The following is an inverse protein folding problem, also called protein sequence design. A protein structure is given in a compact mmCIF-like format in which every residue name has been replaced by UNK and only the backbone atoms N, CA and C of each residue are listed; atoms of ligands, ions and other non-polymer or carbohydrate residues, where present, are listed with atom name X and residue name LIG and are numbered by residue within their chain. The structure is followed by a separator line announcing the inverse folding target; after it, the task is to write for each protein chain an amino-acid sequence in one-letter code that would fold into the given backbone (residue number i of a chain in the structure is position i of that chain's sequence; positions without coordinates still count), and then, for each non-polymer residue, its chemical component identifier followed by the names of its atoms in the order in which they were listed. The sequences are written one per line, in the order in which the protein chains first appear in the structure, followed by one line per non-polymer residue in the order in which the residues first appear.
data_IF_674867729387
#
_entry.id   IF_674867729387
#
_cell.length_a   1.000
_cell.length_b   1.000
_cell.length_c   1.000
_cell.angle_alpha   90.00
_cell.angle_beta   90.00
_cell.angle_gamma   90.00
#
_symmetry.space_group_name_H-M   'P 1'
#
loop_
_entity.id
_entity.type
_entity.pdbx_description
1 polymer ?
#
# COMPACT_ATOMS: atom_id res chain seq x y z
N UNK A 1 39.70 9.36 4.47
CA UNK A 1 40.29 10.57 4.55
C UNK A 1 41.44 9.47 6.28
N UNK A 2 41.38 8.45 6.84
CA UNK A 2 42.46 7.78 7.75
C UNK A 2 43.53 7.48 6.84
N UNK A 3 43.50 6.96 5.67
CA UNK A 3 44.85 6.74 5.03
C UNK A 3 45.70 8.14 4.74
N UNK A 4 45.18 9.18 4.31
CA UNK A 4 45.59 10.32 4.10
C UNK A 4 46.04 11.33 5.14
N UNK A 5 45.25 11.40 6.64
CA UNK A 5 45.85 11.58 7.85
C UNK A 5 47.16 11.04 7.99
N UNK A 6 46.49 9.51 7.64
CA UNK A 6 48.10 8.81 7.93
C UNK A 6 49.43 8.88 7.22
N UNK A 7 49.62 9.00 6.44
CA UNK A 7 50.36 9.48 5.42
C UNK A 7 51.28 10.82 5.67
N UNK A 8 49.92 12.25 6.15
CA UNK A 8 50.76 12.94 5.56
C UNK A 8 50.81 13.95 6.98
N UNK A 9 50.51 13.34 8.19
CA UNK A 9 50.94 13.76 9.48
C UNK A 9 52.32 14.01 9.61
N UNK A 10 53.33 14.78 10.01
CA UNK A 10 54.33 15.45 10.07
C UNK A 10 54.97 15.03 11.63
N UNK A 11 56.23 14.36 11.05
CA UNK A 11 56.59 13.22 12.02
C UNK A 11 57.03 13.84 13.63
N UNK A 12 57.20 15.31 13.42
CA UNK A 12 57.35 16.06 14.37
C UNK A 12 56.42 17.07 15.39
N UNK A 13 55.53 16.27 14.89
CA UNK A 13 54.53 17.21 15.28
C UNK A 13 53.82 17.31 16.95
N UNK A 14 53.79 18.27 17.90
CA UNK A 14 53.47 18.54 19.10
C UNK A 14 52.37 17.65 19.53
N UNK A 15 52.72 17.24 20.85
CA UNK A 15 51.22 17.19 21.38
C UNK A 15 50.43 18.36 21.73
N UNK A 16 50.73 19.11 21.79
CA UNK A 16 49.76 20.49 22.07
C UNK A 16 48.88 20.55 20.72
N UNK A 17 49.85 20.92 19.64
CA UNK A 17 49.02 20.56 18.28
C UNK A 17 47.90 19.85 18.17
N UNK A 18 48.17 18.48 18.38
CA UNK A 18 47.59 17.20 18.44
C UNK A 18 45.97 17.68 18.96
N UNK A 19 46.19 18.32 20.55
CA UNK A 19 45.71 18.46 21.50
C UNK A 19 44.36 19.86 20.56
N UNK A 20 44.78 20.81 20.34
CA UNK A 20 44.43 21.73 19.81
C UNK A 20 43.29 21.68 18.74
N UNK A 21 43.83 20.49 17.85
CA UNK A 21 42.79 20.47 16.45
C UNK A 21 41.81 19.60 17.25
N UNK A 22 42.12 18.78 17.96
CA UNK A 22 41.04 17.56 18.77
C UNK A 22 39.69 18.56 19.16
N UNK A 23 40.48 19.28 20.48
CA UNK A 23 39.73 20.20 20.75
C UNK A 23 38.47 20.98 19.85
N UNK A 24 39.15 21.70 19.01
CA UNK A 24 37.87 22.73 17.82
C UNK A 24 38.02 21.60 17.41
N UNK A 25 37.95 20.51 16.95
CA UNK A 25 36.71 19.46 16.15
C UNK A 25 36.11 18.74 16.73
N UNK A 26 36.11 18.77 17.98
CA UNK A 26 34.64 18.35 19.28
C UNK A 26 34.14 19.45 19.28
N UNK A 27 34.69 20.35 19.39
CA UNK A 27 33.68 21.96 19.82
C UNK A 27 32.86 22.45 18.48
N UNK A 28 33.58 22.02 17.22
CA UNK A 28 33.01 22.17 15.90
C UNK A 28 31.58 20.83 16.04
N UNK A 29 31.88 19.86 16.19
CA UNK A 29 31.08 18.83 16.04
C UNK A 29 29.85 19.07 17.44
N UNK A 30 30.33 19.87 18.38
CA UNK A 30 29.26 19.30 19.15
C UNK A 30 28.23 20.34 18.81
N UNK A 31 28.76 21.46 18.31
CA UNK A 31 28.08 22.65 17.97
C UNK A 31 27.09 22.17 16.57
N UNK A 32 27.51 21.36 15.40
CA UNK A 32 26.79 20.95 14.92
C UNK A 32 25.77 19.79 15.00
N UNK A 33 26.33 18.63 16.09
CA UNK A 33 25.33 18.02 16.53
C UNK A 33 24.06 18.51 17.18
N UNK A 34 24.57 20.10 18.00
CA UNK A 34 23.64 20.51 19.25
C UNK A 34 22.78 21.11 17.89
N UNK A 35 22.91 21.69 17.02
CA UNK A 35 22.02 22.70 16.21
C UNK A 35 21.18 21.64 15.26
N UNK A 36 22.02 20.52 14.98
CA UNK A 36 21.05 19.49 14.14
C UNK A 36 20.05 18.60 15.42
N UNK A 37 20.28 18.45 16.42
CA UNK A 37 19.61 17.63 17.70
C UNK A 37 17.85 18.64 17.48
N UNK A 38 18.39 20.06 18.11
CA UNK A 38 17.30 20.95 18.24
C UNK A 38 16.64 21.01 16.62
N UNK A 39 17.39 21.16 16.05
CA UNK A 39 16.33 21.27 14.64
C UNK A 39 15.37 19.92 14.26
N UNK A 40 15.52 18.94 14.60
CA UNK A 40 15.37 17.53 14.42
C UNK A 40 14.36 17.61 15.12
N UNK A 41 14.44 17.60 16.65
CA UNK A 41 13.42 17.73 17.79
C UNK A 41 12.24 18.78 16.99
N UNK A 42 12.62 19.84 16.44
CA UNK A 42 11.57 20.92 16.45
C UNK A 42 10.88 20.49 15.49
N UNK A 43 11.06 20.03 14.06
CA UNK A 43 11.03 19.33 13.29
C UNK A 43 9.87 18.01 13.83
N UNK A 44 10.30 17.08 14.65
CA UNK A 44 9.60 15.79 14.69
C UNK A 44 8.19 16.65 15.76
N UNK A 45 8.25 17.22 16.51
CA UNK A 45 7.44 18.02 17.70
C UNK A 45 6.23 18.87 17.18
N UNK A 46 6.63 19.09 16.13
CA UNK A 46 5.92 19.86 15.52
C UNK A 46 4.91 18.74 14.82
N UNK A 47 4.77 17.92 14.58
CA UNK A 47 4.24 16.88 14.05
C UNK A 47 3.07 15.82 14.96
N UNK A 48 2.29 16.78 15.73
CA UNK A 48 0.76 16.35 16.46
C UNK A 48 -0.04 15.51 15.09
N UNK A 49 0.05 14.12 14.55
CA UNK A 49 -0.90 13.19 13.64
C UNK A 49 -1.83 12.59 14.57
N UNK A 50 -2.01 12.67 15.59
CA UNK A 50 -2.97 11.66 16.12
C UNK A 50 -4.15 11.61 16.00
N UNK A 51 -4.85 13.18 16.22
CA UNK A 51 -6.14 13.43 16.05
C UNK A 51 -6.64 13.49 14.33
N UNK A 52 -5.67 13.71 13.58
CA UNK A 52 -5.89 13.47 11.52
C UNK A 52 -6.28 11.86 11.60
N UNK A 53 -5.01 11.06 12.19
CA UNK A 53 -5.45 9.95 11.80
C UNK A 53 -6.54 9.16 12.64
N UNK A 54 -6.95 9.25 13.76
CA UNK A 54 -7.95 8.99 14.21
C UNK A 54 -9.16 9.17 13.60
N UNK A 55 -9.81 10.51 13.14
CA UNK A 55 -10.02 10.95 12.01
C UNK A 55 -10.44 10.48 10.57
N UNK A 56 -9.33 10.44 10.66
CA UNK A 56 -9.39 9.26 8.94
C UNK A 56 -10.02 7.58 9.04
N UNK A 57 -9.40 7.21 10.49
CA UNK A 57 -9.90 6.16 10.78
C UNK A 57 -11.40 6.15 10.47
N UNK A 58 -12.10 6.65 11.52
CA UNK A 58 -13.38 6.84 11.58
C UNK A 58 -14.34 7.12 10.56
N UNK A 59 -13.99 8.23 9.91
CA UNK A 59 -14.29 8.60 8.50
C UNK A 59 -14.45 7.32 7.56
N UNK A 60 -13.07 6.35 7.43
CA UNK A 60 -13.19 5.66 6.29
C UNK A 60 -14.55 4.25 6.94
N UNK A 61 -14.61 3.67 8.24
CA UNK A 61 -15.01 3.12 8.97
C UNK A 61 -16.58 3.42 8.57
N UNK A 62 -16.77 4.66 8.54
CA UNK A 62 -18.27 5.09 8.32
C UNK A 62 -18.65 5.56 6.88
N UNK A 63 -18.09 5.54 6.39
CA UNK A 63 -18.11 6.13 4.65
C UNK A 63 -18.54 4.41 3.96
N UNK A 64 -17.58 3.35 4.64
CA UNK A 64 -17.86 2.08 3.92
C UNK A 64 -18.82 1.21 5.09
N UNK A 65 -19.39 1.66 5.93
CA UNK A 65 -20.35 1.20 7.46
C UNK A 65 -21.33 0.39 6.19
N UNK A 66 -22.30 1.14 5.18
CA UNK A 66 -23.28 0.97 4.72
C UNK A 66 -23.08 0.15 3.38
N UNK A 67 -22.10 -0.11 3.03
CA UNK A 67 -22.22 -1.03 2.01
C UNK A 67 -21.57 -2.26 2.58
N UNK A 68 -20.48 -2.64 3.27
CA UNK A 68 -20.29 -4.03 3.90
C UNK A 68 -21.51 -4.05 4.76
N UNK A 69 -22.24 -3.61 5.57
CA UNK A 69 -23.72 -3.89 5.94
C UNK A 69 -24.47 -4.15 4.87
N UNK A 70 -24.68 -3.69 3.72
CA UNK A 70 -25.58 -4.13 3.04
C UNK A 70 -25.31 -5.68 1.88
N UNK A 71 -24.29 -5.75 1.96
CA UNK A 71 -23.49 -6.50 1.08
C UNK A 71 -23.06 -7.64 1.59
N UNK A 72 -22.62 -7.53 2.65
CA UNK A 72 -21.40 -8.27 3.32
C UNK A 72 -22.43 -9.32 4.54
N UNK A 73 -23.03 -8.42 5.26
CA UNK A 73 -23.27 -8.92 6.97
C UNK A 73 -24.13 -9.44 6.77
N UNK A 74 -24.28 -10.03 7.79
CA UNK A 74 -25.73 -11.50 7.90
C UNK A 74 -26.57 -11.01 8.20
N UNK A 75 -28.13 -11.51 7.35
CA UNK A 75 -29.12 -10.65 7.62
C UNK A 75 -30.11 -11.13 6.71
N UNK A 76 -32.04 -11.26 6.60
CA UNK A 76 -32.59 -11.59 6.32
C UNK A 76 -32.62 -10.85 4.63
N UNK A 77 -32.89 -10.09 4.92
CA UNK A 77 -32.53 -8.39 4.13
C UNK A 77 -31.25 -8.67 2.88
N UNK A 78 -30.15 -8.69 3.46
CA UNK A 78 -29.00 -8.58 2.83
C UNK A 78 -29.04 -9.65 1.43
N UNK A 79 -27.29 -9.26 0.62
CA UNK A 79 -27.36 -9.45 -0.89
C UNK A 79 -26.62 -11.20 -0.52
N UNK A 80 -26.29 -11.53 1.39
CA UNK A 80 -25.67 -12.94 0.84
C UNK A 80 -24.40 -13.38 -0.25
N UNK A 81 -24.01 -12.12 -0.70
CA UNK A 81 -22.78 -12.63 -1.73
C UNK A 81 -22.03 -13.77 -1.46
N UNK A 82 -21.80 -14.05 -0.30
CA UNK A 82 -20.63 -15.24 -0.18
C UNK A 82 -21.57 -17.04 -0.21
N UNK A 83 -23.22 -16.87 -0.55
CA UNK A 83 -24.06 -17.90 -0.57
C UNK A 83 -23.52 -18.27 -1.61
N UNK A 84 -23.48 -20.52 -1.39
CA UNK A 84 -23.32 -20.64 -2.63
C UNK A 84 -24.72 -20.60 -3.99
N UNK A 85 -25.58 -20.90 -2.97
CA UNK A 85 -26.86 -20.31 -4.10
C UNK A 85 -26.93 -19.07 -4.43
N UNK A 86 -26.33 -18.20 -3.58
CA UNK A 86 -26.02 -16.95 -4.95
C UNK A 86 -25.33 -17.11 -6.00
N UNK A 87 -23.92 -17.46 -5.64
CA UNK A 87 -22.55 -17.58 -6.49
C UNK A 87 -23.07 -18.85 -8.08
N UNK A 88 -24.14 -19.73 -7.70
CA UNK A 88 -24.03 -20.85 -8.61
C UNK A 88 -24.90 -20.69 -9.65
N UNK A 89 -26.37 -19.32 -9.04
CA UNK A 89 -27.66 -18.97 -9.59
C UNK A 89 -27.00 -17.74 -10.44
N UNK A 90 -25.73 -17.04 -10.03
CA UNK A 90 -25.90 -15.76 -11.32
C UNK A 90 -24.62 -16.02 -11.48
N UNK A 91 -23.57 -16.09 -11.37
CA UNK A 91 -22.22 -16.66 -11.84
C UNK A 91 -22.66 -17.67 -13.03
N UNK A 92 -23.05 -19.13 -13.10
CA UNK A 92 -23.22 -20.24 -13.70
C UNK A 92 -24.41 -19.95 -14.53
N UNK A 93 -25.13 -18.95 -14.80
CA UNK A 93 -26.20 -19.00 -15.99
C UNK A 93 -25.95 -18.00 -17.31
N UNK A 94 -24.75 -17.25 -17.14
CA UNK A 94 -23.88 -16.73 -18.74
C UNK A 94 -24.18 -18.23 -19.82
N UNK A 95 -24.49 -19.05 -19.26
CA UNK A 95 -23.40 -20.06 -20.38
C UNK A 95 -22.45 -20.36 -20.69
N UNK A 96 -21.57 -19.94 -20.20
CA UNK A 96 -20.08 -19.76 -20.98
C UNK A 96 -19.22 -20.99 -20.20
N UNK A 97 -18.40 -21.83 -21.33
CA UNK A 97 -17.94 -22.47 -20.49
C UNK A 97 -16.14 -22.32 -20.28
N UNK A 98 -15.66 -20.58 -21.06
CA UNK A 98 -14.14 -20.33 -20.89
C UNK A 98 -14.97 -18.94 -21.07
N UNK A 99 -13.54 -18.30 -20.46
CA UNK A 99 -13.82 -16.57 -20.59
C UNK A 99 -12.30 -16.53 -21.42
N UNK A 100 -12.21 -15.40 -22.51
CA UNK A 100 -10.88 -14.53 -23.22
C UNK A 100 -10.49 -13.28 -22.92
N UNK A 101 -9.38 -13.34 -22.51
CA UNK A 101 -8.76 -12.42 -22.36
C UNK A 101 -7.49 -12.17 -23.40
N UNK A 102 -7.65 -11.30 -24.20
CA UNK A 102 -6.88 -11.02 -25.34
C UNK A 102 -5.75 -9.64 -25.51
N UNK A 103 -4.84 -9.58 -25.12
CA UNK A 103 -4.73 -8.05 -25.33
C UNK A 103 -4.69 -7.72 -26.90
N UNK A 104 -4.75 -6.68 -27.28
CA UNK A 104 -5.46 -5.99 -28.45
C UNK A 104 -3.90 -6.03 -29.02
N UNK A 105 -4.25 -6.91 -30.02
CA UNK A 105 -3.05 -6.70 -31.35
C UNK A 105 -3.37 -5.83 -32.28
N UNK A 106 -2.72 -4.64 -32.83
CA UNK A 106 -3.48 -3.45 -34.09
C UNK A 106 -2.91 -4.21 -35.13
N UNK A 107 -2.76 -5.59 -35.28
CA UNK A 107 -2.30 -6.02 -36.82
C UNK A 107 -3.54 -7.05 -37.05
N UNK A 108 -3.68 -7.89 -36.04
CA UNK A 108 -4.70 -8.18 -36.09
C UNK A 108 -6.06 -7.88 -36.88
N UNK A 109 -6.10 -8.14 -38.39
CA UNK A 109 -7.43 -7.58 -38.76
C UNK A 109 -8.92 -8.27 -38.93
N UNK A 110 -9.12 -9.28 -38.00
CA UNK A 110 -10.05 -9.94 -37.44
C UNK A 110 -11.03 -8.46 -36.96
N UNK A 111 -12.35 -8.75 -37.48
CA UNK A 111 -13.57 -7.78 -36.66
C UNK A 111 -13.70 -8.31 -34.98
N UNK A 112 -12.51 -8.44 -34.30
CA UNK A 112 -13.02 -8.52 -32.89
C UNK A 112 -13.45 -7.50 -32.33
N UNK A 113 -14.64 -7.45 -31.82
CA UNK A 113 -15.09 -6.47 -30.66
C UNK A 113 -14.54 -6.12 -29.11
N UNK A 114 -13.43 -5.68 -29.00
CA UNK A 114 -12.74 -5.53 -27.86
C UNK A 114 -13.03 -4.25 -27.14
N UNK A 115 -13.43 -4.45 -25.54
CA UNK A 115 -13.87 -3.17 -24.81
C UNK A 115 -12.80 -2.96 -24.64
N UNK A 116 -12.23 -1.46 -24.68
CA UNK A 116 -11.14 -0.62 -23.97
C UNK A 116 -11.66 -0.28 -22.79
N UNK A 117 -10.10 -0.29 -21.80
CA UNK A 117 -10.76 0.27 -20.37
C UNK A 117 -9.11 0.77 -20.52
N UNK A 118 -9.16 2.14 -20.21
CA UNK A 118 -8.23 3.17 -20.29
C UNK A 118 -7.80 3.24 -18.24
N UNK A 119 -8.78 3.39 -17.43
CA UNK A 119 -8.55 3.20 -16.46
C UNK A 119 -8.11 2.11 -15.51
N UNK A 120 -7.75 1.01 -15.72
CA UNK A 120 -7.79 -0.54 -15.09
C UNK A 120 -6.26 -0.31 -15.39
N UNK A 121 -6.41 -1.37 -16.66
CA UNK A 121 -5.12 -2.26 -16.90
C UNK A 121 -4.81 -2.03 -19.00
N UNK A 122 -5.40 -0.99 -19.33
CA UNK A 122 -5.21 -1.26 -21.10
C UNK A 122 -5.83 -2.11 -21.46
N UNK A 123 -6.51 -3.36 -21.12
CA UNK A 123 -6.73 -5.12 -21.65
C UNK A 123 -8.13 -4.88 -21.95
N UNK A 124 -7.92 -5.36 -23.15
CA UNK A 124 -8.82 -6.14 -24.06
C UNK A 124 -9.13 -7.23 -23.73
N UNK A 125 -10.72 -7.49 -23.64
CA UNK A 125 -11.09 -9.20 -23.83
C UNK A 125 -12.21 -9.25 -24.61
N UNK A 126 -11.91 -10.22 -25.50
CA UNK A 126 -12.81 -10.82 -26.56
C UNK A 126 -13.25 -11.69 -25.64
N UNK A 127 -14.29 -11.16 -26.05
CA UNK A 127 -16.21 -11.77 -25.53
C UNK A 127 -15.80 -13.06 -26.47
N UNK A 128 -15.92 -14.45 -26.01
CA UNK A 128 -16.06 -15.25 -26.97
C UNK A 128 -17.75 -14.94 -27.61
N UNK A 129 -18.15 -14.46 -28.32
CA UNK A 129 -19.23 -13.99 -28.39
C UNK A 129 -19.29 -12.16 -28.76
N UNK A 130 -18.42 -11.72 -29.16
CA UNK A 130 -18.56 -10.17 -29.96
C UNK A 130 -19.32 -10.87 -31.48
N UNK A 131 -20.23 -10.22 -31.70
CA UNK A 131 -21.41 -10.48 -32.46
C UNK A 131 -21.48 -11.45 -34.11
N UNK A 132 -20.19 -11.84 -34.16
CA UNK A 132 -19.66 -12.53 -35.80
C UNK A 132 -19.22 -13.82 -35.74
N UNK A 133 -19.70 -14.61 -34.88
CA UNK A 133 -18.83 -16.41 -35.23
C UNK A 133 -20.18 -17.37 -35.37
N UNK A 134 -21.22 -16.76 -35.44
CA UNK A 134 -22.24 -18.04 -36.28
C UNK A 134 -23.81 -18.07 -34.79
N UNK A 135 -23.56 -17.46 -33.64
CA UNK A 135 -24.85 -18.11 -32.97
C UNK A 135 -25.85 -17.04 -32.46
N UNK A 136 -27.31 -16.98 -32.49
CA UNK A 136 -28.12 -16.03 -32.12
C UNK A 136 -28.09 -16.57 -30.20
N UNK A 137 -27.41 -15.29 -30.79
CA UNK A 137 -27.57 -15.02 -28.55
C UNK A 137 -28.00 -13.76 -28.54
N UNK A 138 -29.08 -13.57 -27.72
CA UNK A 138 -29.86 -12.31 -27.12
C UNK A 138 -28.97 -11.23 -26.60
N UNK A 139 -29.26 -9.72 -26.98
CA UNK A 139 -28.44 -8.94 -26.27
C UNK A 139 -28.46 -8.65 -24.78
N UNK A 140 -29.36 -9.34 -24.13
CA UNK A 140 -29.49 -9.77 -22.60
C UNK A 140 -27.93 -10.92 -22.10
N UNK A 141 -28.20 -11.59 -23.10
CA UNK A 141 -26.88 -13.01 -22.66
C UNK A 141 -25.61 -12.22 -23.07
N UNK A 142 -25.26 -11.32 -23.74
CA UNK A 142 -24.14 -10.31 -23.79
C UNK A 142 -23.63 -9.49 -22.97
N UNK A 143 -24.88 -8.80 -22.07
CA UNK A 143 -24.54 -7.72 -21.08
C UNK A 143 -24.08 -8.73 -20.06
N UNK A 144 -24.91 -10.22 -19.75
CA UNK A 144 -24.86 -11.24 -18.74
C UNK A 144 -22.60 -11.79 -18.97
N UNK A 145 -22.19 -12.03 -19.77
CA UNK A 145 -21.38 -12.32 -20.50
C UNK A 145 -20.29 -11.11 -20.23
N UNK A 146 -20.56 -10.31 -20.43
CA UNK A 146 -19.80 -8.36 -19.97
C UNK A 146 -19.12 -8.48 -18.73
N UNK A 147 -20.63 -8.45 -17.93
CA UNK A 147 -20.30 -8.05 -16.40
C UNK A 147 -19.76 -9.43 -15.64
N UNK A 148 -19.83 -10.52 -16.38
CA UNK A 148 -19.08 -11.98 -15.75
C UNK A 148 -17.40 -11.20 -15.96
N UNK A 149 -17.32 -11.34 -17.09
CA UNK A 149 -15.89 -10.82 -17.51
C UNK A 149 -15.29 -9.38 -16.36
N UNK A 150 -15.77 -8.84 -16.46
CA UNK A 150 -15.80 -7.18 -15.86
C UNK A 150 -15.25 -7.76 -14.70
N UNK A 151 -15.85 -8.55 -13.67
CA UNK A 151 -16.58 -9.20 -12.31
C UNK A 151 -15.04 -9.97 -12.02
N UNK A 152 -14.66 -10.96 -13.27
CA UNK A 152 -13.31 -11.60 -13.07
C UNK A 152 -12.13 -10.93 -12.84
N UNK A 153 -12.18 -9.55 -13.80
CA UNK A 153 -10.90 -8.47 -13.71
C UNK A 153 -11.20 -7.68 -12.02
N UNK A 154 -12.30 -7.44 -11.43
CA UNK A 154 -12.49 -6.89 -10.72
C UNK A 154 -11.83 -7.63 -9.12
N UNK A 155 -12.00 -9.06 -9.38
CA UNK A 155 -11.49 -9.71 -8.16
C UNK A 155 -10.29 -9.63 -8.60
N UNK A 156 -9.20 -9.82 -9.72
CA UNK A 156 -8.02 -9.84 -9.59
C UNK A 156 -7.44 -8.67 -8.81
N UNK A 157 -8.10 -7.43 -9.09
CA UNK A 157 -7.38 -6.33 -8.93
C UNK A 157 -8.08 -5.81 -7.59
N UNK A 158 -8.71 -6.83 -6.89
CA UNK A 158 -9.04 -7.11 -5.38
C UNK A 158 -7.71 -7.75 -4.87
N UNK A 159 -7.44 -8.94 -5.66
CA UNK A 159 -6.56 -9.72 -5.14
C UNK A 159 -5.48 -9.31 -5.33
N UNK A 160 -4.82 -8.47 -5.82
CA UNK A 160 -3.94 -7.49 -6.06
C UNK A 160 -3.61 -6.47 -5.04
N UNK A 161 -4.85 -5.92 -4.73
CA UNK A 161 -4.79 -4.95 -3.77
C UNK A 161 -4.11 -5.68 -2.21
N UNK A 162 -4.69 -6.62 -2.30
CA UNK A 162 -4.72 -7.73 -1.06
C UNK A 162 -2.82 -7.78 -0.92
N UNK A 163 -2.23 -8.54 -1.94
CA UNK A 163 -0.67 -8.76 -1.77
C UNK A 163 -0.18 -7.43 -2.13
N UNK A 164 -0.64 -6.32 -2.53
CA UNK A 164 0.04 -4.96 -2.03
C UNK A 164 0.40 -4.47 -1.16
N UNK A 165 -1.10 -4.56 0.01
CA UNK A 165 -0.99 -4.18 1.31
C UNK A 165 -0.49 -5.21 2.13
N UNK A 166 -0.29 -6.24 1.73
CA UNK A 166 0.69 -7.57 2.08
C UNK A 166 2.25 -7.56 2.64
N UNK A 167 2.53 -7.02 0.99
CA UNK A 167 3.84 -6.57 0.66
C UNK A 167 4.38 -4.93 1.58
N UNK A 168 3.51 -4.27 1.29
CA UNK A 168 4.08 -2.72 1.96
C UNK A 168 4.25 -2.76 3.67
N UNK A 169 4.39 -4.20 4.39
CA UNK A 169 4.68 -4.07 5.86
C UNK A 169 3.74 -3.27 6.85
N UNK A 170 2.43 -3.30 6.03
CA UNK A 170 0.99 -2.63 6.87
C UNK A 170 0.03 -3.98 7.42
N UNK A 171 0.43 -4.91 6.88
CA UNK A 171 -0.52 -6.51 7.48
C UNK A 171 -0.23 -6.49 9.10
N UNK A 172 -1.54 -6.97 9.53
CA UNK A 172 -0.76 -7.51 11.43
C UNK A 172 -1.32 -8.39 11.50
N UNK A 173 -2.64 -8.98 10.64
CA UNK A 173 -2.97 -10.73 10.49
C UNK A 173 -2.25 -11.15 10.02
N UNK A 174 -1.22 -12.25 10.65
CA UNK A 174 -0.45 -13.26 9.96
C UNK A 174 -0.79 -14.74 9.57
N UNK A 175 -0.22 -15.38 9.15
CA UNK A 175 -0.69 -16.88 9.19
C UNK A 175 -0.44 -17.53 10.59
N UNK A 176 -1.76 -18.30 10.80
CA UNK A 176 -1.88 -19.08 11.97
C UNK A 176 -2.39 -17.68 13.33
N UNK A 177 -2.67 -16.36 12.99
CA UNK A 177 -2.99 -15.45 13.88
C UNK A 177 -4.78 -14.86 13.34
N UNK A 178 -4.87 -14.97 14.30
CA UNK A 178 -6.60 -13.80 13.96
C UNK A 178 -7.58 -14.91 13.90
N UNK A 179 -8.82 -14.79 13.25
CA UNK A 179 -10.23 -15.68 12.97
C UNK A 179 -9.58 -16.77 12.55
N UNK A 180 -10.17 -17.55 12.22
CA UNK A 180 -10.00 -18.60 11.36
C UNK A 180 -11.04 -18.09 10.12
N UNK A 181 -11.12 -17.54 9.79
CA UNK A 181 -11.96 -16.73 8.49
C UNK A 181 -10.58 -16.20 7.65
N UNK A 182 -9.95 -15.60 8.50
CA UNK A 182 -8.46 -14.75 8.01
C UNK A 182 -7.50 -15.94 7.25
N UNK A 183 -7.59 -16.59 8.61
CA UNK A 183 -6.47 -17.80 8.43
C UNK A 183 -6.73 -18.51 7.22
N UNK A 184 -7.92 -19.20 7.39
CA UNK A 184 -8.00 -19.88 5.83
C UNK A 184 -8.16 -18.95 4.34
N UNK A 185 -8.23 -17.77 4.63
CA UNK A 185 -8.37 -17.04 3.41
C UNK A 185 -6.70 -17.15 3.19
N UNK A 186 -6.10 -16.34 4.25
CA UNK A 186 -4.53 -16.45 3.88
C UNK A 186 -4.04 -17.59 3.39
N UNK A 187 -4.30 -18.58 3.96
CA UNK A 187 -3.86 -20.13 3.19
C UNK A 187 -4.39 -20.45 1.68
N UNK A 188 -5.52 -19.54 1.25
CA UNK A 188 -6.17 -20.03 0.30
C UNK A 188 -5.56 -19.19 -0.78
N UNK A 189 -5.02 -17.85 -0.34
CA UNK A 189 -4.07 -16.60 -1.28
C UNK A 189 -3.13 -16.99 -1.55
N UNK A 190 -2.24 -17.45 -0.17
CA UNK A 190 -1.36 -18.13 -0.56
C UNK A 190 -1.02 -19.06 -1.36
N UNK A 191 -1.75 -19.80 -1.65
CA UNK A 191 -1.74 -21.25 -2.90
C UNK A 191 -2.15 -20.46 -4.28
N UNK A 192 -2.98 -19.57 -3.98
CA UNK A 192 -3.48 -18.71 -4.86
C UNK A 192 -2.37 -17.99 -6.03
N UNK A 193 -1.84 -16.96 -5.18
CA UNK A 193 -0.34 -16.65 -5.18
C UNK A 193 0.44 -17.41 -6.24
N UNK A 194 0.95 -18.40 -5.37
CA UNK A 194 2.29 -19.34 -5.79
C UNK A 194 2.07 -20.19 -7.11
N UNK A 195 0.48 -20.19 -7.43
CA UNK A 195 0.56 -20.59 -8.93
C UNK A 195 0.57 -19.61 -10.03
N UNK A 196 0.97 -18.31 -9.97
CA UNK A 196 1.12 -17.32 -10.76
C UNK A 196 -0.53 -16.42 -10.83
N UNK A 197 -1.46 -17.00 -10.62
CA UNK A 197 -2.97 -16.42 -10.83
C UNK A 197 -3.34 -15.23 -10.57
N UNK A 198 -2.07 -14.04 -9.95
CA UNK A 198 -2.42 -12.89 -9.81
C UNK A 198 -2.35 -12.12 -11.23
N UNK A 199 -2.23 -12.47 -12.38
CA UNK A 199 -2.52 -12.19 -13.98
C UNK A 199 -3.63 -12.71 -14.20
N UNK A 200 -4.40 -11.84 -15.26
CA UNK A 200 -5.14 -12.61 -16.11
C UNK A 200 -4.61 -13.48 -17.13
N UNK A 201 -5.13 -14.48 -16.95
CA UNK A 201 -4.50 -15.40 -18.09
C UNK A 201 -5.37 -15.08 -19.37
N UNK A 202 -4.97 -15.72 -20.51
CA UNK A 202 -5.50 -15.48 -21.86
C UNK A 202 -6.99 -16.04 -21.88
N UNK A 203 -6.69 -17.44 -21.29
CA UNK A 203 -8.31 -18.21 -21.30
C UNK A 203 -8.31 -18.37 -19.68
N UNK A 204 -9.43 -18.35 -18.95
CA UNK A 204 -9.99 -18.84 -17.85
C UNK A 204 -11.47 -19.78 -17.74
N UNK A 205 -11.36 -20.92 -17.32
CA UNK A 205 -12.91 -21.46 -16.92
C UNK A 205 -13.34 -20.91 -16.29
N UNK A 206 -15.18 -21.66 -16.35
CA UNK A 206 -15.98 -20.31 -15.56
C UNK A 206 -15.96 -20.62 -14.07
N UNK A 207 -15.29 -22.31 -13.85
CA UNK A 207 -15.02 -22.55 -12.18
C UNK A 207 -14.15 -22.13 -11.73
N UNK A 208 -12.98 -21.26 -12.68
CA UNK A 208 -11.69 -20.68 -11.98
C UNK A 208 -11.89 -18.99 -11.87
N UNK A 209 -12.67 -18.59 -12.80
CA UNK A 209 -13.52 -17.88 -12.37
C UNK A 209 -14.38 -17.75 -11.33
N UNK A 210 -15.15 -18.08 -11.01
CA UNK A 210 -15.94 -18.35 -9.62
C UNK A 210 -15.07 -18.37 -8.97
N UNK A 211 -13.94 -19.27 -8.79
CA UNK A 211 -13.26 -19.41 -7.78
C UNK A 211 -12.38 -18.25 -7.12
N UNK A 212 -11.46 -17.15 -8.46
CA UNK A 212 -11.34 -16.41 -8.07
C UNK A 212 -12.36 -14.99 -7.44
N UNK A 213 -13.62 -14.78 -8.25
CA UNK A 213 -14.38 -14.36 -7.33
C UNK A 213 -14.72 -14.60 -6.01
N UNK A 214 -14.90 -15.82 -6.15
CA UNK A 214 -14.76 -16.11 -4.44
C UNK A 214 -14.10 -15.90 -3.43
N UNK A 215 -12.73 -16.19 -3.90
CA UNK A 215 -11.60 -15.65 -3.24
C UNK A 215 -11.46 -14.04 -3.09
N UNK A 216 -11.72 -13.62 -4.09
CA UNK A 216 -11.88 -11.87 -3.59
C UNK A 216 -12.49 -11.43 -3.22
N UNK A 217 -14.33 -12.25 -2.96
CA UNK A 217 -15.11 -11.88 -1.88
C UNK A 217 -14.94 -12.37 -0.51
N UNK A 218 -14.24 -13.34 -0.10
CA UNK A 218 -13.51 -13.57 1.15
C UNK A 218 -12.58 -13.23 1.86
N UNK A 219 -11.58 -12.00 0.89
CA UNK A 219 -10.62 -11.02 1.56
C UNK A 219 -11.47 -10.11 1.81
N UNK A 220 -12.75 -10.18 1.84
CA UNK A 220 -13.51 -8.83 3.26
C UNK A 220 -13.31 -9.36 4.38
N UNK A 221 -13.22 -10.31 4.67
CA UNK A 221 -13.75 -10.65 5.99
C UNK A 221 -11.91 -10.23 7.12
N UNK A 222 -11.06 -10.98 6.01
CA UNK A 222 -9.40 -10.46 6.78
C UNK A 222 -9.28 -9.12 6.74
N UNK A 223 -9.61 -8.29 5.14
CA UNK A 223 -9.51 -6.88 5.58
C UNK A 223 -10.12 -6.32 6.54
N UNK A 224 -11.24 -6.45 6.83
CA UNK A 224 -12.39 -6.21 8.17
C UNK A 224 -11.99 -6.55 9.27
N UNK A 225 -10.74 -7.61 9.63
CA UNK A 225 -10.20 -7.92 10.64
C UNK A 225 -8.72 -7.40 11.39
N UNK A 226 -8.12 -6.71 9.80
CA UNK A 226 -7.01 -5.84 9.96
C UNK A 226 -7.07 -4.52 10.38
N UNK A 227 -8.52 -4.11 9.90
CA UNK A 227 -8.67 -2.67 10.03
C UNK A 227 -9.13 -2.81 11.79
N UNK A 228 -9.61 -3.75 11.85
CA UNK A 228 -10.03 -3.54 13.52
C UNK A 228 -8.38 -3.93 14.17
N UNK A 229 -8.08 -4.44 13.81
CA UNK A 229 -6.07 -4.85 14.60
C UNK A 229 -5.19 -3.76 14.62
N UNK A 230 -5.52 -2.72 13.31
CA UNK A 230 -4.71 -1.43 13.37
C UNK A 230 -5.56 -0.27 13.82
N UNK A 231 -6.98 -0.33 14.45
CA UNK A 231 -7.37 0.39 15.08
C UNK A 231 -6.97 -0.09 16.91
N UNK A 232 -6.74 -1.02 17.42
CA UNK A 232 -6.53 -1.71 18.65
C UNK A 232 -5.21 -0.99 18.71
N UNK A 233 -4.30 -1.07 17.89
CA UNK A 233 -2.53 -1.08 18.10
C UNK A 233 -2.48 0.19 18.13
N UNK A 234 -2.27 1.18 18.89
CA UNK A 234 -2.03 2.82 19.38
C UNK A 234 -0.57 2.89 18.79
N UNK A 235 -0.03 2.20 19.00
CA UNK A 235 1.67 1.76 19.27
C UNK A 235 2.01 2.21 17.78
N UNK A 236 1.48 2.09 16.70
CA UNK A 236 2.17 2.24 15.39
C UNK A 236 2.68 3.48 14.86
N UNK A 237 3.81 3.57 14.39
CA UNK A 237 4.44 4.94 13.40
C UNK A 237 3.64 5.21 12.95
N UNK A 238 3.25 6.66 12.97
CA UNK A 238 2.05 7.69 11.73
C UNK A 238 1.74 7.28 10.38
N UNK A 239 3.35 6.72 9.77
CA UNK A 239 3.83 6.87 8.41
C UNK A 239 3.24 4.86 8.17
N UNK A 240 3.30 4.26 9.10
CA UNK A 240 2.88 2.39 8.51
C UNK A 240 1.53 2.68 8.49
N UNK A 241 0.44 4.05 9.57
CA UNK A 241 -0.87 3.66 9.54
C UNK A 241 -1.32 4.39 8.25
N UNK A 242 -0.43 5.27 7.90
CA UNK A 242 -1.25 5.96 7.05
C UNK A 242 -1.05 4.99 5.18
N UNK A 243 0.11 4.59 5.45
CA UNK A 243 0.36 3.16 4.42
C UNK A 243 -0.93 2.33 4.65
N UNK A 244 -0.91 1.89 5.34
CA UNK A 244 -2.58 0.92 5.49
C UNK A 244 -3.35 1.80 5.24
N UNK A 245 -4.05 2.78 5.83
CA UNK A 245 -5.12 3.51 5.05
C UNK A 245 -5.14 3.51 4.15
N UNK A 246 -4.19 3.84 3.36
CA UNK A 246 -4.12 4.50 1.77
C UNK A 246 -4.32 3.17 0.78
N UNK A 247 -3.37 1.84 1.39
CA UNK A 247 -3.75 0.72 0.67
C UNK A 247 -5.39 -0.01 0.88
N UNK A 248 -5.84 0.12 2.00
CA UNK A 248 -7.17 -0.41 2.02
C UNK A 248 -8.15 0.27 1.45
N UNK A 249 -7.90 1.74 1.65
CA UNK A 249 -9.15 2.29 0.04
C UNK A 249 -9.16 2.01 -0.79
N UNK A 250 -8.08 2.05 -1.39
CA UNK A 250 -7.69 1.16 -2.92
C UNK A 250 -8.18 0.01 -2.63
N UNK A 251 -8.15 -1.20 -1.78
CA UNK A 251 -8.86 -1.89 -1.72
C UNK A 251 -10.38 -2.02 -1.70
N UNK A 252 -11.02 -1.41 -0.82
CA UNK A 252 -12.04 -1.07 -0.56
C UNK A 252 -12.93 -0.57 -2.40
N UNK A 253 -12.33 0.03 -2.86
CA UNK A 253 -12.13 0.64 -3.98
C UNK A 253 -12.35 -0.15 -5.11
N UNK A 254 -11.20 -1.19 -4.93
CA UNK A 254 -11.48 -2.73 -5.86
C UNK A 254 -12.54 -3.64 -5.41
N UNK A 255 -12.71 -3.46 -4.19
CA UNK A 255 -13.83 -4.49 -4.07
C UNK A 255 -15.44 -3.74 -4.21
N UNK A 256 -15.66 -2.34 -3.93
CA UNK A 256 -17.03 -1.94 -4.69
C UNK A 256 -17.19 -2.13 -5.87
N UNK A 257 -16.60 -1.90 -6.75
CA UNK A 257 -16.20 -2.55 -7.96
C UNK A 257 -16.94 -3.51 -8.73
N UNK A 258 -15.99 -4.98 -7.63
CA UNK A 258 -16.64 -5.78 -7.74
C UNK A 258 -17.96 -6.23 -7.52
N UNK A 259 -18.41 -5.78 -6.44
CA UNK A 259 -19.79 -6.11 -5.91
C UNK A 259 -20.54 -5.47 -6.81
N UNK A 260 -20.62 -4.12 -7.35
CA UNK A 260 -21.01 -3.12 -8.87
C UNK A 260 -21.12 -4.19 -9.61
N UNK A 261 -20.47 -4.91 -10.38
CA UNK A 261 -20.59 -6.01 -10.96
C UNK A 261 -21.18 -7.28 -11.32
N UNK A 262 -21.25 -7.84 -9.95
CA UNK A 262 -22.16 -8.63 -9.55
C UNK A 262 -23.55 -8.41 -9.34
N UNK A 263 -23.85 -7.52 -8.86
CA UNK A 263 -25.25 -6.73 -9.09
C UNK A 263 -25.64 -6.50 -10.70
N UNK A 264 -25.22 -5.82 -11.36
CA UNK A 264 -25.02 -6.05 -12.72
C UNK A 264 -25.28 -6.87 -13.29
N UNK A 265 -24.73 -7.69 -13.03
CA UNK A 265 -24.88 -9.35 -13.41
C UNK A 265 -26.21 -10.16 -13.19
N UNK A 266 -26.21 -9.46 -11.99
CA UNK A 266 -27.62 -10.22 -10.93
C UNK A 266 -28.58 -9.48 -12.24
N UNK A 267 -28.67 -8.04 -12.07
CA UNK A 267 -29.85 -7.31 -12.86
C UNK A 267 -29.85 -8.22 -14.13
N UNK A 268 -28.86 -8.04 -14.88
CA UNK A 268 -29.21 -8.77 -16.60
C UNK A 268 -29.88 -10.15 -16.30
N UNK A 269 -29.71 -11.16 -15.18
CA UNK A 269 -30.12 -12.12 -14.86
C UNK A 269 -31.23 -12.21 -14.72
N UNK A 270 -32.13 -11.42 -14.01
CA UNK A 270 -33.17 -11.15 -14.02
C UNK A 270 -34.24 -10.39 -15.08
N UNK A 271 -33.18 -9.49 -15.97
CA UNK A 271 -34.09 -9.23 -17.13
C UNK A 271 -34.06 -10.52 -18.26
N UNK A 272 -32.64 -11.36 -18.60
CA UNK A 272 -33.39 -12.09 -19.50
C UNK A 272 -34.57 -13.46 -18.78
N UNK A 273 -34.77 -13.30 -17.66
CA UNK A 273 -35.68 -14.48 -17.05
C UNK A 273 -36.94 -14.04 -17.06
N UNK A 274 -37.30 -12.55 -16.50
CA UNK A 274 -38.52 -12.00 -16.50
C UNK A 274 -38.29 -10.34 -16.90
N UNK A 275 -39.14 -10.49 -18.41
CA UNK A 275 -38.93 -9.15 -19.32
C UNK A 275 -39.76 -8.49 -18.58
N UNK A 276 -40.86 -8.86 -18.64
CA UNK A 276 -41.79 -7.67 -18.69
C UNK A 276 -42.42 -7.53 -17.10
N UNK A 277 -41.52 -7.94 -16.09
CA UNK A 277 -41.48 -7.13 -14.71
C UNK A 277 -40.49 -6.52 -14.61
N UNK A 278 -39.46 -6.60 -14.90
CA UNK A 278 -38.43 -5.63 -15.45
C UNK A 278 -39.16 -4.71 -16.28
N UNK A 279 -39.45 -4.19 -17.28
CA UNK A 279 -40.39 -3.46 -17.83
C UNK A 279 -41.45 -2.45 -16.79
N UNK A 280 -42.21 -3.15 -15.84
CA UNK A 280 -42.76 -2.23 -14.97
C UNK A 280 -42.10 -1.69 -13.55
N UNK A 281 -41.04 -2.63 -12.96
CA UNK A 281 -40.45 -2.54 -11.56
C UNK A 281 -39.10 -2.39 -11.70
N UNK A 282 -39.32 -2.14 -13.15
CA UNK A 282 -36.80 -1.16 -13.06
C UNK A 282 -36.44 -0.46 -12.18
N UNK A 283 -37.34 0.87 -11.66
CA UNK A 283 -36.53 1.28 -10.03
C UNK A 283 -36.79 0.88 -9.26
N UNK A 284 -37.41 -0.51 -9.06
CA UNK A 284 -37.77 -1.12 -7.65
C UNK A 284 -36.85 -2.34 -7.67
N UNK A 285 -36.27 -2.95 -8.99
CA UNK A 285 -35.25 -3.47 -8.69
C UNK A 285 -33.85 -2.89 -8.37
N UNK A 286 -33.44 -2.01 -9.39
CA UNK A 286 -32.02 -1.14 -9.53
C UNK A 286 -31.86 -0.72 -7.78
N UNK A 287 -33.21 0.40 -7.00
CA UNK A 287 -33.05 0.88 -5.91
C UNK A 287 -32.50 -0.53 -4.69
N UNK A 288 -32.94 -2.27 -5.21
CA UNK A 288 -33.08 -2.91 -4.22
C UNK A 288 -31.77 -3.13 -4.74
N UNK A 289 -31.43 -3.59 -5.53
CA UNK A 289 -29.81 -4.12 -6.02
C UNK A 289 -28.75 -3.07 -5.76
N UNK A 290 -29.28 -2.00 -5.27
CA UNK A 290 -28.53 -0.27 -4.69
C UNK A 290 -27.61 0.13 -5.75
N UNK A 291 -28.01 -0.22 -7.04
CA UNK A 291 -26.54 0.34 -8.18
C UNK A 291 -26.62 1.57 -7.81
N UNK A 292 -27.95 2.50 -7.62
CA UNK A 292 -27.47 3.66 -7.41
C UNK A 292 -26.26 4.60 -6.22
N UNK A 293 -26.39 3.34 -5.49
CA UNK A 293 -25.25 3.53 -3.82
C UNK A 293 -24.22 3.24 -4.58
N UNK A 294 -23.27 2.56 -5.08
CA UNK A 294 -21.83 2.47 -5.88
C UNK A 294 -21.72 4.04 -6.09
N UNK A 295 -22.08 4.27 -6.80
CA UNK A 295 -21.71 6.11 -7.04
C UNK A 295 -20.97 6.65 -5.84
N UNK A 296 -22.06 6.88 -4.94
CA UNK A 296 -22.10 7.76 -3.42
C UNK A 296 -20.69 7.06 -3.06
N UNK A 297 -20.94 5.46 -2.93
CA UNK A 297 -19.82 5.10 -1.99
C UNK A 297 -18.46 5.17 -2.63
N UNK A 298 -18.21 5.21 -4.04
CA UNK A 298 -16.95 5.68 -4.96
C UNK A 298 -16.54 7.22 -4.91
N UNK A 299 -17.41 8.20 -4.62
CA UNK A 299 -16.80 9.56 -4.74
C UNK A 299 -16.43 9.84 -2.99
N UNK A 300 -17.03 9.18 -2.52
CA UNK A 300 -16.35 9.21 -0.78
C UNK A 300 -15.39 8.50 -0.75
N UNK A 301 -15.10 7.51 -1.11
CA UNK A 301 -13.88 6.87 -1.17
C UNK A 301 -12.41 7.71 -1.94
N UNK A 302 -12.87 8.46 -3.25
CA UNK A 302 -12.00 9.51 -3.86
C UNK A 302 -11.89 10.37 -2.77
N UNK A 303 -12.77 10.93 -2.66
CA UNK A 303 -12.27 12.06 -1.52
C UNK A 303 -11.11 11.99 -0.40
N UNK A 304 -11.94 10.64 0.71
CA UNK A 304 -11.12 10.11 1.82
C UNK A 304 -9.60 9.57 1.24
N UNK A 305 -9.34 9.12 -0.30
CA UNK A 305 -7.94 8.62 -0.60
C UNK A 305 -7.23 10.47 -0.82
N UNK A 306 -8.17 11.49 -1.03
CA UNK A 306 -6.87 12.45 -1.20
C UNK A 306 -6.69 13.18 0.17
N UNK A 307 -7.28 12.88 1.28
CA UNK A 307 -6.69 13.23 2.34
C UNK A 307 -5.64 12.08 3.16
N UNK A 308 -6.34 10.99 2.82
CA UNK A 308 -5.25 10.01 3.11
C UNK A 308 -3.44 10.89 2.14
N UNK A 309 -4.19 10.53 1.08
CA UNK A 309 -2.47 10.97 0.48
C UNK A 309 -1.82 12.29 1.25
N UNK A 310 -2.59 13.38 1.68
CA UNK A 310 -1.85 14.39 2.30
C UNK A 310 -1.06 13.85 3.24
N UNK A 311 -1.89 13.48 4.08
CA UNK A 311 -1.82 12.61 5.66
C UNK A 311 -0.34 11.69 5.52
N UNK A 312 0.00 11.15 4.30
CA UNK A 312 0.59 9.80 4.28
C UNK A 312 1.93 10.86 3.35
N UNK A 313 1.97 11.54 2.60
CA UNK A 313 3.05 13.22 2.72
C UNK A 313 3.54 13.36 3.52
N UNK A 314 2.37 13.52 4.61
CA UNK A 314 3.19 14.35 5.99
C UNK A 314 4.23 13.62 6.68
N UNK A 315 3.47 12.52 6.89
CA UNK A 315 3.96 10.91 7.76
C UNK A 315 4.92 10.48 7.58
N UNK A 316 5.25 10.60 5.75
CA UNK A 316 6.15 10.19 4.81
C UNK A 316 7.26 10.75 5.04
N UNK A 317 7.10 12.14 4.83
CA UNK A 317 8.62 13.33 5.23
C UNK A 317 8.90 12.85 6.33
N UNK A 318 8.13 13.24 7.79
CA UNK A 318 8.84 12.57 9.11
C UNK A 318 9.46 11.68 9.23
N UNK A 319 8.55 10.34 9.10
CA UNK A 319 9.95 8.93 8.23
C UNK A 319 10.64 9.22 8.21
N UNK A 320 11.01 9.79 7.19
CA UNK A 320 12.38 10.26 6.56
C UNK A 320 13.05 10.75 7.30
N UNK A 321 12.99 12.23 7.65
CA UNK A 321 13.70 12.82 8.50
C UNK A 321 14.16 12.06 9.77
N UNK A 322 13.09 11.22 10.30
CA UNK A 322 13.55 10.18 11.74
C UNK A 322 14.91 9.63 11.03
N UNK A 323 14.67 8.61 10.01
CA UNK A 323 15.72 7.70 9.31
C UNK A 323 16.51 8.47 9.01
N UNK A 324 17.00 9.61 8.53
CA UNK A 324 18.27 10.10 8.23
C UNK A 324 19.16 10.97 9.28
N UNK A 325 18.09 11.31 10.40
CA UNK A 325 18.80 11.75 11.66
C UNK A 325 19.36 10.17 12.26
N UNK A 326 19.53 9.08 12.24
CA UNK A 326 20.18 7.93 12.42
C UNK A 326 21.54 8.22 12.19
N UNK A 327 21.79 8.26 11.07
CA UNK A 327 23.59 8.69 10.27
C UNK A 327 23.71 9.58 10.54
N UNK A 328 22.99 11.09 10.19
CA UNK A 328 23.68 12.31 10.56
C UNK A 328 23.79 12.77 11.94
N UNK A 329 22.95 12.26 12.97
CA UNK A 329 23.53 12.82 14.53
C UNK A 329 23.49 11.79 15.18
N UNK A 330 23.20 10.84 15.00
CA UNK A 330 23.64 9.60 15.77
C UNK A 330 25.13 8.81 15.87
N UNK A 331 25.45 8.81 14.52
CA UNK A 331 27.10 8.49 14.45
C UNK A 331 27.69 9.69 14.79
N UNK A 332 27.86 10.88 15.06
CA UNK A 332 28.30 11.99 15.49
C UNK A 332 27.93 12.57 16.44
N UNK A 333 26.58 11.67 17.28
CA UNK A 333 27.23 11.37 18.68
C UNK A 333 27.69 10.80 19.20
N UNK A 334 27.64 9.43 18.53
CA UNK A 334 28.86 8.09 19.06
C UNK A 334 30.38 8.69 18.86
N UNK A 335 30.33 9.74 17.73
CA UNK A 335 31.90 10.17 17.07
C UNK A 335 32.24 11.18 18.61
N UNK A 336 31.28 11.86 18.75
CA UNK A 336 31.15 13.13 19.73
C UNK A 336 32.09 12.32 20.88
N UNK A 337 31.33 11.16 21.62
CA UNK A 337 31.25 10.39 22.71
C UNK A 337 32.63 9.94 22.72
N UNK A 338 32.93 9.11 21.34
CA UNK A 338 34.54 8.94 21.23
C UNK A 338 35.27 10.07 21.19
N UNK A 339 35.39 10.78 21.36
CA UNK A 339 36.60 12.27 21.21
C UNK A 339 36.47 12.29 22.93
N UNK A 340 35.10 12.66 23.44
CA UNK A 340 35.12 13.05 24.75
C UNK A 340 36.18 11.89 25.80
N UNK A 341 35.24 10.68 25.72
CA UNK A 341 36.45 9.59 26.62
C UNK A 341 37.86 9.38 25.86
N UNK A 342 37.66 8.75 24.53
CA UNK A 342 38.94 8.00 24.18
C UNK A 342 40.15 9.33 23.86
N UNK A 343 40.09 10.16 24.00
CA UNK A 343 41.60 11.46 23.11
C UNK A 343 41.65 11.30 24.99
N UNK A 344 41.31 12.29 26.19
CA UNK A 344 42.06 11.52 27.18
C UNK A 344 42.63 11.04 28.04
N UNK A 345 41.97 9.22 27.49
CA UNK A 345 42.53 8.11 27.75
C UNK A 345 44.01 7.83 26.52
N UNK A 346 43.56 8.55 25.67
CA UNK A 346 45.49 8.63 24.90
C UNK A 346 46.39 9.11 25.38
N UNK A 347 45.52 9.79 25.72
CA UNK A 347 46.85 11.15 25.85
C UNK A 347 47.21 10.90 27.45
N UNK A 348 46.79 10.32 28.05
CA UNK A 348 47.23 9.47 29.37
C UNK A 348 47.94 8.53 29.29
N UNK A 349 47.32 7.57 28.94
CA UNK A 349 47.96 5.79 28.61
C UNK A 349 48.73 5.12 27.74
N UNK A 350 48.74 6.02 26.62
CA UNK A 350 49.69 5.60 24.99
C UNK A 350 51.16 6.32 24.92
N UNK A 351 51.80 5.36 24.19
CA UNK A 351 53.07 5.93 23.54
C UNK A 351 53.28 7.09 22.61
N UNK A 352 53.91 7.63 22.19
CA UNK A 352 54.03 8.45 21.16
C UNK A 352 53.09 7.52 19.80
N UNK A 353 53.74 6.81 19.47
CA UNK A 353 53.53 6.20 17.82
C UNK A 353 51.86 5.77 18.02
N UNK A 354 50.99 5.06 19.30
CA UNK A 354 49.73 4.31 19.28
C UNK A 354 49.05 6.11 20.17
N UNK A 355 49.62 6.94 20.17
CA UNK A 355 48.60 8.47 20.51
C UNK A 355 48.75 9.62 19.14
N UNK A 356 49.44 9.03 18.50
CA UNK A 356 49.26 9.32 17.01
C UNK A 356 48.37 8.43 16.18
N UNK A 357 48.47 7.31 16.17
CA UNK A 357 47.59 6.69 15.62
C UNK A 357 45.94 6.73 16.28
N UNK A 358 45.99 6.79 17.45
CA UNK A 358 44.70 7.71 18.26
C UNK A 358 44.18 8.64 17.53
N UNK A 359 44.87 9.55 17.47
CA UNK A 359 44.51 11.11 16.66
C UNK A 359 44.00 11.06 15.31
N UNK A 360 45.09 10.00 14.65
CA UNK A 360 44.28 9.83 13.41
C UNK A 360 43.15 9.25 13.00
N UNK A 361 42.83 8.01 14.03
CA UNK A 361 41.52 7.90 13.95
C UNK A 361 40.12 8.53 14.63
N UNK A 362 40.60 8.86 15.33
CA UNK A 362 39.08 10.09 15.65
C UNK A 362 39.05 11.09 15.32
N UNK A 363 40.36 11.41 14.77
CA UNK A 363 40.08 12.87 13.62
C UNK A 363 39.43 12.39 12.39
N UNK A 364 39.98 11.38 12.00
CA UNK A 364 39.47 10.67 10.68
C UNK A 364 37.74 10.27 11.06
N UNK A 365 37.35 9.75 11.69
CA UNK A 365 35.74 9.68 12.05
C UNK A 365 34.88 10.37 12.61
N UNK A 366 35.54 12.25 13.43
CA UNK A 366 34.90 13.21 13.30
C UNK A 366 34.87 13.90 12.13
N UNK A 367 35.62 14.20 11.30
CA UNK A 367 35.55 14.85 9.88
C UNK A 367 34.10 13.93 9.25
N UNK A 368 34.21 12.22 8.97
CA UNK A 368 33.46 11.73 8.46
C UNK A 368 32.16 11.70 9.16
N UNK A 369 32.07 12.20 10.38
CA UNK A 369 30.85 12.39 11.18
C UNK A 369 30.13 13.60 10.68
N UNK A 370 30.90 14.93 10.29
CA UNK A 370 30.61 16.12 9.72
C UNK A 370 30.18 15.92 8.09
N UNK A 371 30.75 14.99 7.84
CA UNK A 371 30.10 14.97 6.36
C UNK A 371 28.97 14.25 6.40
N UNK A 372 28.74 13.62 7.21
CA UNK A 372 27.29 12.86 7.53
C UNK A 372 26.35 14.01 7.97
N UNK A 373 26.52 14.32 8.94
CA UNK A 373 25.81 15.24 9.06
C UNK A 373 25.46 16.52 8.26
N UNK A 374 26.34 16.87 7.53
CA UNK A 374 26.12 17.85 5.91
C UNK A 374 25.17 17.17 5.19
N UNK A 375 25.38 15.95 4.59
CA UNK A 375 24.46 15.63 3.70
C UNK A 375 22.98 15.23 4.29
N UNK A 376 22.88 15.01 5.85
CA UNK A 376 21.57 15.30 6.63
C UNK A 376 21.32 16.71 6.57
N UNK A 377 22.01 17.31 6.83
CA UNK A 377 21.32 18.72 6.63
C UNK A 377 20.87 19.70 5.22
N UNK A 378 21.77 18.69 4.32
CA UNK A 378 21.34 19.09 3.17
C UNK A 378 20.18 18.50 2.32
N UNK A 379 19.92 17.37 3.03
CA UNK A 379 18.48 16.53 2.70
C UNK A 379 17.51 17.07 3.39
N UNK A 380 17.64 17.44 4.76
CA UNK A 380 16.82 18.30 5.56
C UNK A 380 16.03 19.50 4.91
N UNK A 381 17.27 20.09 3.96
CA UNK A 381 16.57 21.73 3.65
C UNK A 381 16.25 21.31 2.17
N UNK A 382 16.68 20.05 1.44
CA UNK A 382 16.32 20.22 0.31
C UNK A 382 14.66 19.40 -0.46
N UNK A 383 14.58 18.96 1.47
CA UNK A 383 13.20 17.98 1.13
C UNK A 383 12.32 18.83 1.22
N UNK A 384 12.79 20.24 2.46
CA UNK A 384 11.60 21.00 2.59
C UNK A 384 11.20 21.78 1.31
N UNK A 385 12.12 22.46 0.66
CA UNK A 385 12.21 23.02 -0.83
C UNK A 385 11.55 22.35 -1.86
N UNK A 386 11.07 20.96 -1.70
CA UNK A 386 10.54 20.12 -2.88
C UNK A 386 8.99 19.56 -1.78
N UNK A 387 8.37 20.59 -0.49
CA UNK A 387 7.69 20.22 -0.04
C UNK A 387 6.33 21.30 0.09
N UNK A 388 6.21 22.16 -0.49
CA UNK A 388 4.92 22.05 -0.68
C UNK A 388 4.08 22.17 -2.36
#
# INVERSE_FOLDING_TARGET
MYLGLKQWLPSNVTAADLEDSIQFLGQVLALVVGVLLIGTTVSLTSYDGSDILSTLYTEITTSVSTFFSKFFASGPTRHKLKSSKYRLRTLQRPGVATLLFKQYDPRETNNGWYVYRPEWDGAWYQISHSPFSHHNHTGVQLEQIRFLHEAVICANCVLRAVDKLRSSGGAIVEYGYGTNGSIWFLESFEKYKSSGHLEIPQELSLNEAVSKIKLALDSEHYLQEELREHARNVLWAPFVLTTFQLEYIDYVKSLTHLVEKLQLLRWANIRAKFPQVCEIQEQRIVDFLGINNFLKVRMALYSLRAKVVTAHGATSYFHQVKSWSIPGIGVSLIVLLGLLCGWPYLKWAADHPTRDEGFVILYAAAISAMCESSIFLVRLLWSRRLGY
#
